data_IF_619644270929
#
_entry.id   IF_619644270929
#
_cell.length_a   1.000
_cell.length_b   1.000
_cell.length_c   1.000
_cell.angle_alpha   90.00
_cell.angle_beta   90.00
_cell.angle_gamma   90.00
#
_symmetry.space_group_name_H-M   'P 1'
#
loop_
_entity.id
_entity.type
_entity.pdbx_description
1 polymer ?
#
# COMPACT_ATOMS: atom_id res chain seq x y z
N UNK A 1 30.56 -29.15 7.01
CA UNK A 1 29.47 -30.54 7.16
C UNK A 1 29.06 -30.24 9.03
N UNK A 2 28.48 -29.42 9.28
CA UNK A 2 27.85 -29.42 10.70
C UNK A 2 26.98 -30.40 11.26
N UNK A 3 27.77 -31.57 12.05
CA UNK A 3 26.30 -32.67 12.79
C UNK A 3 25.10 -31.77 12.37
N UNK A 4 23.72 -32.64 11.95
CA UNK A 4 22.43 -32.05 12.66
C UNK A 4 22.12 -32.93 14.00
N UNK A 5 21.98 -32.57 14.73
CA UNK A 5 21.32 -32.83 16.33
C UNK A 5 20.06 -33.70 15.96
N UNK A 6 19.91 -34.93 16.87
CA UNK A 6 18.90 -35.62 16.36
C UNK A 6 16.94 -35.30 17.25
N UNK A 7 17.13 -34.04 17.67
CA UNK A 7 15.88 -33.91 18.70
C UNK A 7 15.61 -32.65 17.88
N UNK A 8 14.69 -32.24 16.39
CA UNK A 8 14.08 -31.10 16.08
C UNK A 8 12.60 -31.18 16.01
N UNK A 9 12.08 -31.19 17.04
CA UNK A 9 10.25 -31.26 16.48
C UNK A 9 9.74 -29.89 15.63
N UNK A 10 8.97 -30.74 14.54
CA UNK A 10 8.53 -30.05 13.57
C UNK A 10 6.76 -29.98 13.62
N UNK A 11 6.62 -28.64 13.83
CA UNK A 11 5.31 -27.82 13.83
C UNK A 11 5.00 -27.35 12.26
N UNK A 12 3.68 -27.83 12.03
CA UNK A 12 3.29 -27.71 10.24
C UNK A 12 2.98 -26.45 10.20
N UNK A 13 3.06 -25.43 9.22
CA UNK A 13 2.99 -24.11 9.06
C UNK A 13 2.30 -23.98 7.94
N UNK A 14 1.45 -23.53 6.89
CA UNK A 14 0.78 -23.60 5.60
C UNK A 14 1.87 -22.67 5.67
N UNK A 15 2.42 -22.24 4.01
CA UNK A 15 3.11 -21.00 3.26
C UNK A 15 2.47 -21.21 1.75
N UNK A 16 2.07 -20.47 1.25
CA UNK A 16 1.43 -20.16 -0.13
C UNK A 16 2.48 -19.71 -0.74
N UNK A 17 3.48 -20.44 -1.99
CA UNK A 17 4.53 -20.38 -2.64
C UNK A 17 4.39 -19.41 -4.01
N UNK A 18 4.93 -18.60 -3.96
CA UNK A 18 5.04 -17.35 -5.48
C UNK A 18 5.85 -17.57 -6.11
N UNK A 19 5.60 -18.03 -7.39
CA UNK A 19 6.33 -17.62 -8.54
C UNK A 19 6.10 -18.85 -9.86
N UNK A 20 6.37 -18.19 -11.28
CA UNK A 20 5.61 -17.35 -12.23
C UNK A 20 4.91 -18.43 -13.40
N UNK A 21 4.63 -17.79 -14.11
CA UNK A 21 3.07 -18.21 -14.53
C UNK A 21 3.39 -19.34 -15.37
N UNK A 22 3.31 -20.72 -14.91
CA UNK A 22 2.26 -21.61 -16.16
C UNK A 22 1.62 -23.12 -15.44
N UNK A 23 2.01 -22.75 -13.94
CA UNK A 23 1.63 -24.10 -12.96
C UNK A 23 0.88 -23.79 -11.61
N UNK A 24 0.10 -24.49 -11.50
CA UNK A 24 -1.04 -24.11 -10.58
C UNK A 24 -0.56 -23.57 -8.62
N UNK A 25 -1.46 -23.21 -8.28
CA UNK A 25 -1.25 -22.23 -6.78
C UNK A 25 -1.37 -24.27 -6.00
N UNK A 26 -0.40 -24.31 -5.65
CA UNK A 26 -0.35 -25.64 -4.37
C UNK A 26 0.03 -24.81 -3.06
N UNK A 27 -1.23 -25.39 -2.31
CA UNK A 27 -1.19 -25.62 -1.04
C UNK A 27 0.21 -25.99 -0.23
N UNK A 28 1.21 -25.30 -0.36
CA UNK A 28 2.18 -25.81 1.02
C UNK A 28 2.71 -26.10 2.67
N UNK A 29 2.39 -26.83 2.49
CA UNK A 29 2.16 -27.23 3.83
C UNK A 29 3.66 -27.25 4.29
N UNK A 30 4.79 -26.19 5.11
CA UNK A 30 5.66 -26.04 5.70
C UNK A 30 6.24 -26.85 6.90
N UNK A 31 7.21 -27.21 6.99
CA UNK A 31 7.53 -27.95 8.64
C UNK A 31 8.38 -26.80 8.52
N UNK A 32 8.25 -25.95 9.67
CA UNK A 32 9.28 -25.10 10.03
C UNK A 32 10.21 -25.74 11.48
N UNK A 33 11.49 -25.68 11.01
CA UNK A 33 12.08 -26.66 12.15
C UNK A 33 11.88 -25.86 13.37
N UNK A 34 12.05 -26.26 14.66
CA UNK A 34 11.72 -25.33 15.92
C UNK A 34 13.23 -25.68 17.06
N UNK A 35 13.68 -25.32 17.67
CA UNK A 35 14.36 -25.30 18.80
C UNK A 35 13.92 -25.38 20.05
N UNK A 36 14.80 -26.52 20.84
CA UNK A 36 13.70 -27.08 21.87
C UNK A 36 13.70 -25.69 23.06
N UNK A 37 14.60 -24.48 23.02
CA UNK A 37 14.34 -22.91 23.42
C UNK A 37 13.37 -22.05 23.37
N UNK A 38 13.25 -22.87 22.04
CA UNK A 38 12.13 -21.75 20.71
C UNK A 38 12.99 -20.24 20.24
N UNK A 39 13.94 -20.20 20.77
CA UNK A 39 15.08 -19.08 20.37
C UNK A 39 15.02 -19.13 19.09
N UNK A 40 15.21 -19.96 17.44
CA UNK A 40 15.46 -20.27 16.36
C UNK A 40 14.15 -18.95 15.91
N UNK A 41 15.27 -18.11 15.44
CA UNK A 41 14.16 -16.54 14.08
C UNK A 41 14.60 -17.20 12.79
N UNK A 42 13.39 -17.89 12.15
CA UNK A 42 13.35 -18.56 10.56
C UNK A 42 13.39 -17.33 9.60
N UNK A 43 14.48 -16.95 8.90
CA UNK A 43 14.65 -15.83 7.94
C UNK A 43 13.65 -15.39 7.06
N UNK A 44 13.44 -16.72 6.51
CA UNK A 44 12.60 -17.28 5.04
C UNK A 44 11.49 -16.80 5.01
N UNK A 45 10.84 -17.01 6.14
CA UNK A 45 9.38 -16.92 6.71
C UNK A 45 9.04 -16.82 8.33
N UNK A 46 9.07 -15.81 8.44
CA UNK A 46 8.93 -15.05 10.00
C UNK A 46 8.38 -16.04 11.01
N UNK A 47 8.51 -16.07 11.71
CA UNK A 47 7.17 -16.76 12.97
C UNK A 47 5.90 -16.20 13.12
N UNK A 48 5.08 -17.11 12.72
CA UNK A 48 3.42 -16.73 12.31
C UNK A 48 3.06 -16.11 11.14
N UNK A 49 4.30 -15.67 10.27
CA UNK A 49 4.02 -15.51 8.89
C UNK A 49 2.63 -16.05 8.07
N UNK A 50 1.46 -16.42 8.01
CA UNK A 50 0.91 -17.10 6.93
C UNK A 50 1.11 -16.32 5.36
N UNK A 51 1.59 -15.24 4.92
CA UNK A 51 1.60 -14.75 4.22
C UNK A 51 3.26 -14.48 3.67
N UNK A 52 3.08 -14.93 2.17
CA UNK A 52 4.21 -14.15 1.20
C UNK A 52 4.42 -13.27 0.89
N UNK A 53 5.32 -12.20 1.26
CA UNK A 53 5.67 -10.68 1.47
C UNK A 53 5.34 -10.52 -0.22
N UNK A 54 4.27 -9.61 -0.97
CA UNK A 54 4.00 -9.35 -1.86
C UNK A 54 2.82 -8.84 -2.80
N UNK A 55 1.62 -9.45 -1.77
CA UNK A 55 0.12 -9.36 -2.17
C UNK A 55 -0.03 -8.02 -1.84
N UNK A 56 0.59 -7.09 -0.84
CA UNK A 56 -0.18 -5.74 -0.17
C UNK A 56 0.17 -5.03 -1.21
N UNK A 57 1.47 -5.05 -2.23
CA UNK A 57 1.86 -4.40 -3.23
C UNK A 57 1.22 -4.54 -4.32
N UNK A 58 0.41 -5.60 -4.29
CA UNK A 58 -0.66 -6.07 -5.36
C UNK A 58 -1.46 -5.21 -5.34
N UNK A 59 -2.45 -5.36 -3.81
CA UNK A 59 -3.52 -4.58 -3.24
C UNK A 59 -3.70 -2.99 -3.32
N UNK A 60 -2.26 -2.53 -2.97
CA UNK A 60 -1.87 -0.74 -3.28
C UNK A 60 -2.11 -0.57 -4.88
N UNK A 61 -1.84 -1.69 -5.55
CA UNK A 61 -1.66 -1.41 -7.61
C UNK A 61 -3.03 -1.51 -7.77
N UNK A 62 -3.83 -2.27 -7.37
CA UNK A 62 -5.29 -2.75 -7.92
C UNK A 62 -6.05 -1.29 -7.43
N UNK A 63 -5.60 -0.82 -6.12
CA UNK A 63 -6.80 0.10 -5.53
C UNK A 63 -6.24 1.58 -6.39
N UNK A 64 -4.95 2.13 -6.60
CA UNK A 64 -4.13 3.40 -7.16
C UNK A 64 -5.01 2.44 -8.55
N UNK A 65 -5.49 1.61 -9.43
CA UNK A 65 -6.14 1.44 -10.70
C UNK A 65 -7.53 1.86 -10.44
N UNK A 66 -8.15 2.16 -9.29
CA UNK A 66 -9.83 2.59 -9.01
C UNK A 66 -10.49 1.75 -8.71
N UNK A 67 -9.64 0.34 -8.40
CA UNK A 67 -10.98 -1.00 -7.88
C UNK A 67 -11.50 -0.61 -6.64
N UNK A 68 -12.59 -1.33 -6.67
CA UNK A 68 -13.36 -1.07 -5.23
C UNK A 68 -12.58 -2.09 -4.23
N UNK A 69 -12.73 -1.88 -2.75
CA UNK A 69 -12.23 -3.11 -2.01
C UNK A 69 -12.45 -4.48 -1.64
N UNK A 70 -14.29 -4.12 -2.38
CA UNK A 70 -14.44 -5.41 -2.93
C UNK A 70 -14.36 -6.03 -4.72
N UNK A 71 -14.05 -5.47 -5.68
CA UNK A 71 -13.71 -5.98 -6.79
C UNK A 71 -12.45 -6.55 -6.62
N UNK A 72 -11.35 -5.69 -5.43
CA UNK A 72 -10.12 -6.17 -5.32
C UNK A 72 -10.21 -8.17 -4.55
N UNK A 73 -11.06 -7.73 -3.86
CA UNK A 73 -11.05 -9.29 -2.47
C UNK A 73 -12.06 -10.24 -3.81
N UNK A 74 -12.50 -10.37 -4.81
CA UNK A 74 -13.15 -11.22 -5.70
C UNK A 74 -12.45 -11.28 -6.51
N UNK A 75 -10.93 -10.13 -7.56
CA UNK A 75 -9.68 -10.88 -8.11
C UNK A 75 -8.92 -11.45 -7.02
N UNK A 76 -8.63 -11.27 -5.89
CA UNK A 76 -7.74 -12.00 -5.02
C UNK A 76 -8.17 -13.88 -4.59
N UNK A 77 -9.67 -13.90 -4.65
CA UNK A 77 -10.33 -15.14 -5.14
C UNK A 77 -10.15 -15.96 -6.22
N UNK A 78 -10.36 -15.24 -7.42
CA UNK A 78 -10.44 -15.68 -8.55
C UNK A 78 -9.19 -16.35 -9.00
N UNK A 79 -8.15 -15.49 -9.15
CA UNK A 79 -6.85 -15.52 -9.11
C UNK A 79 -5.83 -15.93 -8.05
N UNK A 80 -5.77 -16.11 -7.29
CA UNK A 80 -5.51 -16.82 -6.06
C UNK A 80 -5.96 -17.77 -5.26
N UNK A 81 -6.75 -18.06 -5.26
CA UNK A 81 -8.04 -18.59 -3.94
C UNK A 81 -8.15 -18.18 -2.84
N UNK A 82 -7.62 -16.74 -2.68
CA UNK A 82 -6.80 -16.61 -1.78
C UNK A 82 -8.37 -15.37 -1.22
N UNK A 83 -9.00 -15.55 0.54
CA UNK A 83 -9.66 -15.56 1.08
C UNK A 83 -9.06 -14.19 1.91
N UNK A 84 -9.20 -12.86 1.23
CA UNK A 84 -9.10 -11.47 1.12
C UNK A 84 -10.01 -10.78 1.75
N UNK A 85 -10.27 -10.11 3.10
CA UNK A 85 -11.94 -9.31 3.56
C UNK A 85 -11.38 -7.92 3.05
N UNK A 86 -12.33 -6.77 2.74
CA UNK A 86 -12.31 -5.90 2.31
C UNK A 86 -11.80 -5.00 3.45
N UNK A 87 -12.19 -5.59 4.91
CA UNK A 87 -11.09 -4.57 5.97
C UNK A 87 -10.00 -5.02 5.77
N UNK A 88 -9.16 -5.96 5.49
CA UNK A 88 -7.89 -6.04 5.53
C UNK A 88 -7.39 -5.21 4.42
N UNK A 89 -8.17 -5.02 3.08
CA UNK A 89 -7.51 -4.62 2.09
C UNK A 89 -7.22 -2.56 2.34
N UNK A 90 -8.61 -2.71 2.97
CA UNK A 90 -8.44 -0.57 3.89
C UNK A 90 -7.63 -0.92 5.05
N UNK A 91 -7.14 -1.61 5.47
CA UNK A 91 -5.89 -1.67 6.73
C UNK A 91 -4.81 -1.18 5.69
N UNK A 92 -5.07 -2.17 4.80
CA UNK A 92 -2.82 -1.96 3.79
C UNK A 92 -3.31 -1.03 3.10
N UNK A 93 -4.25 -0.39 2.55
CA UNK A 93 -4.35 1.00 1.77
C UNK A 93 -3.86 1.70 3.16
N UNK A 94 -4.92 1.89 4.24
CA UNK A 94 -4.18 3.16 5.29
C UNK A 94 -2.48 3.26 6.05
N UNK A 95 -2.56 2.13 5.39
CA UNK A 95 -0.90 1.67 5.63
C UNK A 95 0.17 3.05 5.18
N UNK A 96 -0.32 3.20 3.86
CA UNK A 96 0.65 3.66 3.07
C UNK A 96 0.00 5.67 3.27
N UNK A 97 -0.84 6.02 3.90
CA UNK A 97 -0.87 7.02 4.64
C UNK A 97 -0.08 8.03 5.13
N UNK A 98 1.32 7.31 6.20
CA UNK A 98 2.30 7.57 6.23
C UNK A 98 3.15 8.21 5.66
N UNK A 99 3.39 7.35 4.50
CA UNK A 99 4.23 7.66 2.89
C UNK A 99 3.35 8.81 2.41
N UNK A 100 2.36 9.27 2.76
CA UNK A 100 1.69 10.53 1.80
C UNK A 100 1.57 11.96 2.48
N UNK A 101 2.28 11.33 3.30
CA UNK A 101 2.39 12.55 4.32
C UNK A 101 3.85 12.83 4.38
N UNK A 102 4.76 11.80 4.33
CA UNK A 102 6.16 12.17 4.02
C UNK A 102 6.27 13.30 2.47
N UNK A 103 5.77 12.28 1.62
CA UNK A 103 5.34 12.91 0.25
C UNK A 103 5.25 14.37 0.44
N UNK A 104 3.88 14.69 1.01
CA UNK A 104 3.59 15.80 1.32
C UNK A 104 4.31 17.07 1.83
N UNK A 105 5.19 16.66 2.50
CA UNK A 105 6.62 17.12 3.70
C UNK A 105 7.95 17.02 2.40
N UNK A 106 7.82 16.62 2.06
CA UNK A 106 9.37 16.84 0.84
C UNK A 106 9.87 17.72 0.32
N UNK A 107 11.04 18.33 0.99
CA UNK A 107 12.02 19.42 0.37
C UNK A 107 12.01 19.56 -1.56
N UNK A 108 10.81 20.87 -1.53
CA UNK A 108 10.70 20.72 -2.69
C UNK A 108 12.41 22.14 -3.56
N UNK A 109 12.60 21.75 -4.76
CA UNK A 109 13.52 22.48 -5.73
C UNK A 109 13.18 24.08 -4.96
N UNK A 110 14.40 24.77 -5.09
CA UNK A 110 13.81 26.57 -4.79
C UNK A 110 13.35 27.23 -6.16
N UNK A 111 13.51 26.61 -7.05
CA UNK A 111 12.68 27.71 -8.08
C UNK A 111 11.89 26.20 -9.00
N UNK A 112 11.24 26.63 -9.39
CA UNK A 112 10.32 26.10 -10.50
C UNK A 112 9.86 27.21 -11.23
N UNK A 113 10.65 27.20 -12.75
CA UNK A 113 10.15 28.60 -13.69
C UNK A 113 8.50 28.45 -13.94
N UNK A 114 7.47 27.69 -14.02
CA UNK A 114 6.18 27.75 -14.27
C UNK A 114 5.74 26.89 -12.97
N UNK A 115 4.26 27.26 -12.35
CA UNK A 115 3.69 26.29 -11.75
C UNK A 115 2.21 26.95 -12.31
N UNK A 116 1.56 25.39 -12.05
CA UNK A 116 -0.24 25.62 -12.56
C UNK A 116 -0.61 24.67 -10.97
N UNK A 117 -2.02 25.72 -10.78
CA UNK A 117 -2.57 25.89 -9.79
C UNK A 117 -4.58 25.35 -10.25
N UNK A 118 -4.41 24.50 -9.82
CA UNK A 118 -6.15 23.35 -9.87
C UNK A 118 -6.49 23.06 -8.86
N UNK A 119 -7.93 23.21 -9.17
CA UNK A 119 -9.02 22.86 -8.21
C UNK A 119 -10.30 21.69 -8.60
N UNK A 120 -10.09 20.53 -8.10
CA UNK A 120 -11.42 19.40 -8.58
C UNK A 120 -12.32 19.60 -7.51
N UNK A 121 -13.52 19.55 -7.55
CA UNK A 121 -14.44 19.41 -7.03
C UNK A 121 -14.80 18.02 -6.93
N UNK A 122 -15.05 17.45 -5.38
CA UNK A 122 -15.24 15.95 -5.43
C UNK A 122 -16.46 15.95 -4.65
N UNK A 123 -17.48 14.65 -4.78
CA UNK A 123 -18.18 14.55 -4.28
C UNK A 123 -17.91 13.38 -2.97
N UNK A 124 -17.32 13.55 -2.04
CA UNK A 124 -17.10 13.12 -0.65
C UNK A 124 -18.08 12.07 0.35
N UNK A 125 -18.43 11.37 0.67
CA UNK A 125 -19.10 10.81 1.78
C UNK A 125 -18.63 11.18 2.82
N UNK A 126 -19.22 12.11 3.89
CA UNK A 126 -19.04 12.05 5.15
C UNK A 126 -19.83 11.97 6.08
N UNK A 127 -19.86 11.33 7.36
CA UNK A 127 -20.95 11.87 8.36
C UNK A 127 -22.30 11.40 7.44
N UNK A 128 -22.09 9.74 6.78
CA UNK A 128 -23.58 9.25 6.33
C UNK A 128 -24.28 10.83 5.40
N UNK A 129 -23.33 11.99 4.90
CA UNK A 129 -23.95 12.91 4.29
C UNK A 129 -23.12 12.35 2.86
N UNK A 130 -23.39 13.16 1.30
CA UNK A 130 -22.31 13.20 0.43
C UNK A 130 -22.11 14.98 0.34
N UNK A 131 -21.01 15.16 0.63
CA UNK A 131 -20.82 16.68 0.36
C UNK A 131 -19.26 16.83 -0.68
N UNK A 132 -19.42 17.74 -1.20
CA UNK A 132 -18.70 18.60 -1.97
C UNK A 132 -17.58 19.30 -1.56
N UNK A 133 -16.30 18.35 -1.84
CA UNK A 133 -14.65 18.69 -1.53
C UNK A 133 -14.12 19.33 -2.23
N UNK A 134 -13.58 20.64 -2.55
CA UNK A 134 -12.29 21.07 -3.24
C UNK A 134 -11.26 20.28 -2.93
N UNK A 135 -10.32 19.29 -3.97
CA UNK A 135 -8.99 19.23 -4.29
C UNK A 135 -8.26 20.07 -4.40
N UNK A 136 -7.37 20.35 -4.32
CA UNK A 136 -6.39 22.09 -4.63
C UNK A 136 -5.08 20.88 -5.11
N UNK A 137 -4.60 21.08 -6.40
CA UNK A 137 -3.51 20.65 -6.68
C UNK A 137 -2.44 21.87 -7.71
N UNK A 138 -1.04 21.46 -7.18
CA UNK A 138 -0.15 22.38 -7.75
C UNK A 138 1.40 22.14 -8.26
N UNK A 139 0.88 21.93 -9.70
CA UNK A 139 1.82 21.27 -10.70
C UNK A 139 3.20 21.99 -10.89
N UNK A 140 4.27 21.73 -10.44
CA UNK A 140 5.22 22.64 -10.96
C UNK A 140 6.36 22.37 -11.95
N UNK A 141 6.57 22.71 -13.31
CA UNK A 141 7.98 22.48 -14.25
C UNK A 141 9.03 23.21 -13.52
N UNK A 142 9.74 22.66 -13.54
CA UNK A 142 11.42 22.41 -12.94
C UNK A 142 12.39 23.11 -13.74
N UNK A 143 13.81 23.05 -13.67
CA UNK A 143 14.63 23.88 -14.67
C UNK A 143 15.12 23.30 -15.93
N UNK A 144 14.95 21.34 -15.41
CA UNK A 144 14.96 20.60 -16.54
C UNK A 144 13.89 20.52 -17.14
N UNK A 145 12.72 21.20 -17.11
CA UNK A 145 11.62 21.25 -18.09
C UNK A 145 10.74 19.67 -17.67
N UNK A 146 10.42 19.78 -16.46
CA UNK A 146 10.08 17.81 -15.97
C UNK A 146 8.77 18.71 -14.85
N UNK A 147 7.71 18.14 -15.30
CA UNK A 147 6.54 18.31 -14.57
C UNK A 147 6.63 17.37 -13.22
N UNK A 148 6.23 17.88 -11.98
CA UNK A 148 6.66 17.53 -10.79
C UNK A 148 4.95 18.12 -9.92
N UNK A 149 4.66 17.50 -9.31
CA UNK A 149 3.60 17.53 -8.29
C UNK A 149 4.08 18.39 -6.80
N UNK A 150 3.71 19.19 -6.85
CA UNK A 150 4.67 19.81 -5.66
C UNK A 150 3.47 19.61 -4.11
N UNK A 151 2.16 19.14 -4.89
CA UNK A 151 1.29 19.24 -3.47
C UNK A 151 -0.10 18.85 -3.56
N UNK A 152 -1.00 18.57 -2.98
CA UNK A 152 -2.40 18.17 -3.22
C UNK A 152 -3.00 18.24 -1.68
N UNK A 153 -3.97 19.38 -1.64
CA UNK A 153 -4.47 19.35 -0.29
C UNK A 153 -6.38 19.24 -0.58
N UNK A 154 -7.02 18.95 0.12
CA UNK A 154 -8.30 18.51 0.92
C UNK A 154 -9.03 19.40 1.28
N UNK A 155 -9.67 20.93 0.89
CA UNK A 155 -10.72 21.37 1.71
C UNK A 155 -11.86 21.71 1.33
N UNK A 156 -12.73 22.12 2.38
CA UNK A 156 -14.26 22.09 2.53
C UNK A 156 -14.71 23.06 1.51
N UNK A 157 -14.13 24.52 1.18
CA UNK A 157 -14.80 25.63 0.61
C UNK A 157 -14.04 25.64 -0.50
N UNK A 158 -14.43 26.27 -1.37
CA UNK A 158 -13.19 26.59 -2.74
C UNK A 158 -13.06 28.67 -2.35
N UNK A 159 -11.76 28.65 -1.93
CA UNK A 159 -11.32 30.46 -1.25
C UNK A 159 -9.87 30.66 -1.47
N UNK A 160 -10.15 31.60 -1.92
CA UNK A 160 -8.55 32.35 -2.23
C UNK A 160 -7.83 32.60 -1.20
N UNK A 161 -8.23 32.78 0.26
CA UNK A 161 -7.94 32.27 1.78
C UNK A 161 -6.90 31.23 1.13
N UNK A 162 -7.40 29.82 0.77
CA UNK A 162 -6.71 28.58 1.25
C UNK A 162 -5.36 28.58 0.30
N UNK A 163 -5.41 29.22 -1.09
CA UNK A 163 -4.18 29.60 -1.76
C UNK A 163 -3.02 29.98 -0.70
N UNK A 164 -3.82 30.99 -0.30
CA UNK A 164 -2.83 32.06 0.57
C UNK A 164 -1.91 31.06 1.85
N UNK A 165 -2.70 30.26 2.26
CA UNK A 165 -1.95 29.10 3.09
C UNK A 165 -1.33 28.57 2.67
N UNK A 166 -1.34 28.10 1.09
CA UNK A 166 -0.69 27.32 0.52
C UNK A 166 0.61 27.59 -0.28
N UNK A 167 0.69 28.67 -0.17
CA UNK A 167 1.88 29.56 -0.95
C UNK A 167 2.64 30.49 -0.17
N UNK A 168 2.11 30.21 1.42
CA UNK A 168 2.91 31.01 2.57
C UNK A 168 4.10 29.65 3.02
#
# INVERSE_FOLDING_TARGET
MRKISPDQELTPATVIPQRPLSQATVQLELRTPRDRDGTFEPQLVKKNQTRITGMDNQILSLYAKGMTTREIAAAFKELYDADVSPALISKVTDAVMEQVVEWQNRPLDAVYPIVYLDCIVLKVRQDSRVINKSVFLALGINIEGQKELLGMWLAENEGAKFWLNVLD
#
